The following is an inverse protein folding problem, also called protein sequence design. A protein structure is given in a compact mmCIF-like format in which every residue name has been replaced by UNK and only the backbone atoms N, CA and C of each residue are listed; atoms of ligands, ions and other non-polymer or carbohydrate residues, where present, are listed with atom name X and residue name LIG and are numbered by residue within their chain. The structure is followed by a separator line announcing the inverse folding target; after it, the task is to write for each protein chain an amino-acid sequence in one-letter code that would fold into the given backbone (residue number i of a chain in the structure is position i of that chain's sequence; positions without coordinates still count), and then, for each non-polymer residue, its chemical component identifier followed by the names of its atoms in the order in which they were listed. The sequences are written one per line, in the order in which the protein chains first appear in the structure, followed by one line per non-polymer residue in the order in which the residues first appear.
data_IF_345984031921
#
_entry.id   IF_345984031921
#
_cell.length_a   1.000
_cell.length_b   1.000
_cell.length_c   1.000
_cell.angle_alpha   90.00
_cell.angle_beta   90.00
_cell.angle_gamma   90.00
#
_symmetry.space_group_name_H-M   'P 1'
#
loop_
_entity.id
_entity.type
_entity.pdbx_description
1 polymer ?
#
# COMPACT_ATOMS: atom_id res chain seq x y z
N UNK A 1 8.97 1.58 -0.81
CA UNK A 1 8.03 3.03 -0.81
C UNK A 1 6.78 3.11 0.11
N UNK A 2 5.53 2.60 -0.60
CA UNK A 2 3.95 2.46 0.05
C UNK A 2 4.12 1.33 1.62
N UNK A 3 4.93 0.42 1.25
CA UNK A 3 5.40 -0.49 2.57
C UNK A 3 5.74 0.83 3.56
N UNK A 4 7.12 1.26 3.42
CA UNK A 4 7.59 2.21 3.98
C UNK A 4 6.61 2.90 4.82
N UNK A 5 5.80 3.62 4.16
CA UNK A 5 4.99 4.64 4.77
C UNK A 5 4.09 4.06 5.44
N UNK A 6 3.23 2.80 4.86
CA UNK A 6 2.92 1.74 6.25
C UNK A 6 3.45 1.59 7.37
N UNK A 7 4.89 1.26 7.02
CA UNK A 7 5.42 0.28 8.54
C UNK A 7 7.01 1.19 9.12
N UNK A 8 6.47 2.05 8.82
CA UNK A 8 7.65 3.16 8.97
C UNK A 8 9.20 2.91 9.67
N UNK A 9 9.75 2.01 8.71
CA UNK A 9 11.23 0.91 8.64
C UNK A 9 11.70 0.99 7.60
N UNK A 10 12.53 0.44 7.24
CA UNK A 10 12.98 -0.13 5.90
C UNK A 10 12.76 -1.41 5.82
N UNK A 11 12.39 -1.89 4.71
CA UNK A 11 11.87 -3.49 4.62
C UNK A 11 13.20 -4.25 4.31
N UNK A 12 13.58 -5.30 5.17
CA UNK A 12 14.10 -6.00 5.09
C UNK A 12 15.68 -5.82 5.52
N UNK A 13 15.22 -4.98 6.86
CA UNK A 13 16.39 -4.55 7.73
C UNK A 13 17.43 -5.61 8.19
N UNK A 14 18.73 -5.33 8.06
CA UNK A 14 19.64 -6.74 8.46
C UNK A 14 20.06 -7.57 7.55
N UNK A 15 19.29 -7.82 6.34
CA UNK A 15 19.40 -8.47 5.47
C UNK A 15 20.91 -7.96 4.44
N UNK A 16 21.65 -9.36 4.20
CA UNK A 16 22.65 -8.58 3.42
C UNK A 16 22.09 -8.57 1.97
N UNK A 17 22.56 -7.48 0.97
CA UNK A 17 22.29 -7.38 -0.56
C UNK A 17 22.05 -8.23 -1.36
N UNK A 18 22.81 -8.82 -1.13
CA UNK A 18 23.02 -10.36 -1.97
C UNK A 18 21.91 -11.55 -1.76
N UNK A 19 21.35 -11.56 -0.62
CA UNK A 19 20.74 -12.31 0.02
C UNK A 19 19.35 -11.98 0.05
N UNK A 20 19.51 -10.68 -0.19
CA UNK A 20 18.06 -10.26 -0.75
C UNK A 20 17.13 -10.37 -2.35
N UNK A 21 18.58 -9.84 -2.99
CA UNK A 21 18.36 -10.22 -4.31
C UNK A 21 18.29 -11.73 -4.58
N UNK A 22 18.82 -12.37 -4.05
CA UNK A 22 18.21 -13.50 -4.17
C UNK A 22 16.91 -14.12 -3.76
N UNK A 23 16.90 -13.64 -2.45
CA UNK A 23 15.37 -14.37 -2.15
C UNK A 23 14.57 -13.40 -2.86
N UNK A 24 14.33 -12.34 -3.19
CA UNK A 24 13.68 -11.96 -4.18
C UNK A 24 13.17 -12.46 -5.47
N UNK A 25 13.91 -12.54 -6.26
CA UNK A 25 14.11 -13.27 -7.37
C UNK A 25 13.62 -14.89 -7.49
N UNK A 26 14.58 -15.80 -6.66
CA UNK A 26 13.98 -17.41 -6.38
C UNK A 26 13.10 -18.01 -5.54
N UNK A 27 12.74 -16.87 -4.53
CA UNK A 27 11.58 -17.15 -3.39
C UNK A 27 10.51 -16.01 -3.78
N UNK A 28 10.79 -15.38 -4.57
CA UNK A 28 9.52 -13.94 -4.84
C UNK A 28 9.07 -13.22 -3.58
N UNK A 29 9.94 -13.20 -2.66
CA UNK A 29 10.37 -12.72 -1.16
C UNK A 29 9.43 -11.11 -1.41
N UNK A 30 8.35 -10.64 -0.99
CA UNK A 30 8.10 -9.39 -0.71
C UNK A 30 8.04 -8.82 0.90
N UNK A 31 7.98 -7.50 1.34
CA UNK A 31 7.55 -6.87 2.52
C UNK A 31 6.32 -7.21 3.01
N UNK A 32 6.68 -7.89 4.31
CA UNK A 32 5.41 -8.47 4.69
C UNK A 32 3.89 -7.55 5.11
N UNK A 33 2.64 -7.96 4.85
CA UNK A 33 1.42 -7.24 4.85
C UNK A 33 0.84 -7.62 5.83
N UNK A 34 0.83 -8.72 7.15
CA UNK A 34 0.07 -9.64 7.73
C UNK A 34 0.07 -8.23 9.15
N UNK A 35 0.96 -7.41 9.43
CA UNK A 35 0.56 -6.24 10.37
C UNK A 35 -0.39 -5.27 9.47
N UNK A 36 -0.86 -5.43 8.52
CA UNK A 36 -1.97 -4.42 8.06
C UNK A 36 -2.88 -4.78 7.45
N UNK A 37 -3.17 -6.35 7.85
CA UNK A 37 -4.37 -6.89 7.34
C UNK A 37 -5.15 -7.64 8.98
N UNK A 38 -5.89 -5.91 9.37
CA UNK A 38 -6.65 -6.07 10.36
C UNK A 38 -7.64 -6.08 10.11
N UNK A 39 -9.18 -6.79 11.24
CA UNK A 39 -10.75 -6.81 10.43
C UNK A 39 -10.83 -5.22 10.51
N UNK A 40 -10.56 -4.20 11.25
CA UNK A 40 -11.00 -2.58 11.17
C UNK A 40 -9.97 -2.01 10.12
N UNK A 41 -9.51 -2.62 8.98
CA UNK A 41 -8.87 -1.64 8.25
C UNK A 41 -10.10 -0.44 7.58
N UNK A 42 -9.85 0.89 7.15
CA UNK A 42 -10.72 1.73 6.85
C UNK A 42 -10.45 0.99 4.83
N UNK A 43 -11.55 1.43 4.66
CA UNK A 43 -11.96 1.25 3.35
C UNK A 43 -10.70 1.65 1.92
N UNK A 44 -10.34 2.91 2.57
CA UNK A 44 -8.68 3.64 1.90
C UNK A 44 -7.55 2.36 2.04
N UNK A 45 -7.68 2.44 3.91
CA UNK A 45 -6.03 1.56 3.95
C UNK A 45 -6.26 0.29 3.07
N UNK A 46 -6.93 -0.67 3.33
CA UNK A 46 -7.18 -1.75 1.99
C UNK A 46 -7.26 -1.73 0.70
N UNK A 47 -7.96 -0.13 0.21
CA UNK A 47 -7.54 0.14 -1.21
C UNK A 47 -5.69 0.21 -1.32
N UNK A 48 -5.43 1.00 -0.55
CA UNK A 48 -4.07 1.25 -0.56
C UNK A 48 -3.18 0.05 -0.24
N UNK A 49 -3.41 -1.31 0.80
CA UNK A 49 -3.23 -2.65 0.74
C UNK A 49 -3.11 -2.85 -0.46
N UNK A 50 -4.21 -3.17 -1.08
CA UNK A 50 -4.42 -3.95 -2.46
C UNK A 50 -3.37 -3.47 -3.29
N UNK A 51 -3.21 -2.05 -3.83
CA UNK A 51 -2.89 -1.35 -4.74
C UNK A 51 -1.02 -1.79 -4.58
N UNK A 52 -0.69 -1.66 -3.01
CA UNK A 52 1.02 -2.22 -2.55
C UNK A 52 1.30 -3.58 -3.10
N UNK A 53 -0.29 -4.05 -3.04
CA UNK A 53 0.41 -6.16 -3.34
C UNK A 53 0.14 -5.98 -5.05
N UNK A 54 -0.36 -5.41 -5.67
CA UNK A 54 -0.44 -5.20 -7.36
C UNK A 54 1.00 -4.93 -7.87
N UNK A 55 1.20 -3.68 -7.48
CA UNK A 55 3.00 -3.07 -7.52
C UNK A 55 3.92 -3.91 -7.76
N UNK A 56 4.21 -4.91 -7.12
CA UNK A 56 4.88 -5.87 -6.95
C UNK A 56 4.92 -7.68 -6.94
N UNK A 57 3.35 -7.33 -7.87
CA UNK A 57 3.16 -8.82 -8.22
C UNK A 57 4.21 -9.90 -8.71
N UNK A 58 4.31 -11.27 -8.34
CA UNK A 58 4.95 -11.54 -9.27
C UNK A 58 4.67 -12.00 -10.59
N UNK A 59 3.44 -12.23 -11.05
CA UNK A 59 2.80 -12.17 -12.43
C UNK A 59 3.23 -10.48 -12.60
N UNK A 60 3.61 -10.12 -13.70
CA UNK A 60 4.34 -8.75 -14.55
C UNK A 60 3.14 -7.91 -14.91
N UNK A 61 2.21 -9.27 -15.69
CA UNK A 61 0.66 -8.20 -15.99
C UNK A 61 0.18 -7.54 -15.16
N UNK A 62 -0.06 -8.40 -14.19
CA UNK A 62 -1.01 -7.79 -12.78
C UNK A 62 -0.30 -6.36 -12.60
N UNK A 63 1.09 -6.39 -12.41
CA UNK A 63 2.14 -4.87 -12.02
C UNK A 63 1.18 -3.41 -12.92
N UNK A 64 0.68 -2.75 -12.33
CA UNK A 64 -0.14 -1.29 -12.76
C UNK A 64 1.09 -0.47 -13.84
N UNK A 65 0.62 0.36 -14.25
CA UNK A 65 1.58 1.17 -15.17
C UNK A 65 1.08 2.51 -13.85
N UNK A 66 2.65 3.41 -14.14
CA UNK A 66 2.95 4.11 -13.19
C UNK A 66 1.44 5.47 -13.21
N UNK A 67 0.90 5.51 -14.38
CA UNK A 67 -0.04 6.29 -15.03
C UNK A 67 -1.49 5.78 -14.02
N UNK A 68 -2.16 4.68 -13.96
CA UNK A 68 -3.42 3.43 -13.44
C UNK A 68 -2.76 3.63 -11.90
N UNK A 69 -1.75 3.87 -11.77
CA UNK A 69 -1.41 4.04 -10.00
C UNK A 69 -1.92 5.30 -9.54
N UNK A 70 -1.52 6.56 -10.10
CA UNK A 70 -1.99 7.65 -9.69
C UNK A 70 -3.42 7.83 -9.98
N UNK A 71 -3.71 7.44 -10.78
CA UNK A 71 -5.79 7.56 -11.13
C UNK A 71 -6.24 6.80 -9.96
N UNK A 72 -5.40 5.31 -9.44
CA UNK A 72 -5.95 4.63 -8.37
C UNK A 72 -5.86 5.67 -6.85
N UNK A 73 -4.74 6.14 -6.78
CA UNK A 73 -4.52 7.23 -5.23
C UNK A 73 -5.35 8.02 -5.47
N UNK A 74 -5.62 9.22 -6.59
CA UNK A 74 -6.36 9.93 -6.47
C UNK A 74 -7.82 9.95 -5.99
N UNK A 75 -8.94 8.65 -6.72
CA UNK A 75 -9.93 7.94 -6.41
C UNK A 75 -9.99 7.22 -4.93
N UNK A 76 -8.63 6.93 -3.96
CA UNK A 76 -9.14 6.17 -3.49
C UNK A 76 -8.90 7.34 -2.16
N UNK A 77 -8.24 8.70 -2.32
CA UNK A 77 -8.04 9.47 -1.74
C UNK A 77 -9.14 10.78 -1.53
N UNK A 78 -9.95 10.46 -2.73
CA UNK A 78 -10.90 11.65 -3.27
C UNK A 78 -12.66 11.10 -2.20
N UNK A 79 -12.26 9.72 -1.83
CA UNK A 79 -13.47 8.91 -0.87
C UNK A 79 -13.51 9.31 0.29
N UNK A 80 -12.21 10.30 0.99
CA UNK A 80 -12.14 10.47 1.98
C UNK A 80 -12.70 12.13 2.90
N UNK A 81 -12.78 12.61 1.33
CA UNK A 81 -13.29 14.11 1.78
C UNK A 81 -15.09 14.70 1.73
N UNK A 82 -15.90 13.71 1.81
CA UNK A 82 -17.15 13.30 2.12
C UNK A 82 -17.66 13.95 3.34
N UNK A 83 -16.25 13.55 4.21
CA UNK A 83 -16.96 13.25 5.79
C UNK A 83 -16.92 14.01 6.57
N UNK A 84 -15.94 15.49 6.44
CA UNK A 84 -15.67 15.98 7.10
C UNK A 84 -16.23 18.18 7.26
N UNK A 85 -17.41 18.21 5.92
CA UNK A 85 -18.04 19.23 6.13
C UNK A 85 -19.31 19.25 6.86
N UNK A 86 -19.93 18.01 7.79
CA UNK A 86 -21.03 17.59 8.32
C UNK A 86 -20.61 18.54 9.97
N UNK A 87 -19.62 18.24 10.13
CA UNK A 87 -19.38 19.12 11.84
C UNK A 87 -19.37 20.34 12.27
N UNK A 88 -19.07 21.01 11.22
CA UNK A 88 -19.17 22.72 11.32
C UNK A 88 -20.77 23.21 11.07
N UNK A 89 -22.05 22.87 10.66
CA UNK A 89 -23.19 23.78 10.50
C UNK A 89 -23.74 22.92 11.84
N UNK A 90 -23.90 22.53 12.49
CA UNK A 90 -24.62 22.39 14.00
C UNK A 90 -23.95 23.42 15.27
N UNK A 91 -22.97 23.88 14.84
CA UNK A 91 -22.86 25.22 16.07
C UNK A 91 -22.39 26.31 15.84
N UNK A 92 -23.37 27.23 14.69
CA UNK A 92 -23.36 28.59 14.62
C UNK A 92 -24.76 29.12 14.21
#
# INVERSE_FOLDING_TARGET
LLWELFARRAPFEGLHPHTLIYLVVSRHLRPDTSDFETQDLSATDGSLLELMKECWSSEVARRPAAFSIVNKLRSTLSSQNVGNDSYIAENV
#
